data_IF_428778921248
#
_entry.id   IF_428778921248
#
_cell.length_a   1.000
_cell.length_b   1.000
_cell.length_c   1.000
_cell.angle_alpha   90.00
_cell.angle_beta   90.00
_cell.angle_gamma   90.00
#
_symmetry.space_group_name_H-M   'P 1'
#
loop_
_entity.id
_entity.type
_entity.pdbx_description
1 polymer ?
#
# COMPACT_ATOMS: atom_id res chain seq x y z
N UNK A 1 -52.74 -3.32 16.80
CA UNK A 1 -51.24 -2.96 16.60
C UNK A 1 -50.02 -3.69 16.71
N UNK A 2 -50.35 -4.41 17.82
CA UNK A 2 -49.51 -5.42 18.39
C UNK A 2 -48.61 -6.44 17.50
N UNK A 3 -48.99 -6.92 16.50
CA UNK A 3 -48.26 -8.23 15.62
C UNK A 3 -47.89 -7.67 14.68
N UNK A 4 -48.75 -6.49 13.96
CA UNK A 4 -47.63 -5.66 12.58
C UNK A 4 -46.28 -5.55 13.01
N UNK A 5 -46.05 -4.75 14.23
CA UNK A 5 -44.71 -4.07 15.04
C UNK A 5 -44.00 -5.78 15.02
N UNK A 6 -44.66 -6.70 15.83
CA UNK A 6 -43.54 -7.75 15.70
C UNK A 6 -42.68 -8.07 14.70
N UNK A 7 -43.70 -8.88 13.49
CA UNK A 7 -43.37 -9.42 12.46
C UNK A 7 -42.28 -8.67 11.47
N UNK A 8 -42.60 -7.42 11.72
CA UNK A 8 -41.62 -6.20 10.86
C UNK A 8 -40.43 -5.98 11.82
N UNK A 9 -40.27 -5.91 13.20
CA UNK A 9 -39.30 -6.37 13.91
C UNK A 9 -38.40 -7.60 13.87
N UNK A 10 -39.34 -8.54 13.40
CA UNK A 10 -38.23 -10.11 13.15
C UNK A 10 -38.23 -10.10 11.78
N UNK A 11 -38.32 -9.25 10.75
CA UNK A 11 -37.82 -9.61 9.07
C UNK A 11 -36.47 -9.53 9.11
N UNK A 12 -36.04 -10.75 8.33
CA UNK A 12 -34.65 -11.14 8.22
C UNK A 12 -34.00 -10.55 7.30
N UNK A 13 -32.59 -10.15 7.32
CA UNK A 13 -32.00 -9.35 6.13
C UNK A 13 -32.41 -9.53 4.92
N UNK A 14 -32.74 -10.88 4.62
CA UNK A 14 -33.14 -11.57 2.69
C UNK A 14 -34.72 -9.98 2.87
N UNK A 15 -36.00 -10.34 3.81
CA UNK A 15 -36.72 -9.79 3.74
C UNK A 15 -36.67 -8.39 3.52
N UNK A 16 -35.90 -7.71 4.51
CA UNK A 16 -35.57 -6.42 4.24
C UNK A 16 -35.09 -5.58 2.94
N UNK A 17 -34.30 -6.62 2.25
CA UNK A 17 -33.74 -6.24 0.83
C UNK A 17 -34.71 -6.72 -0.28
N UNK A 18 -35.93 -7.73 -0.01
CA UNK A 18 -36.80 -7.88 -0.87
C UNK A 18 -37.79 -6.61 -0.50
N UNK A 19 -38.09 -5.92 0.12
CA UNK A 19 -38.87 -5.10 0.82
C UNK A 19 -38.14 -3.42 -0.17
N UNK A 20 -37.02 -3.12 0.11
CA UNK A 20 -36.60 -2.12 -0.95
C UNK A 20 -36.47 -2.47 -1.97
N UNK A 21 -36.42 -3.89 -2.62
CA UNK A 21 -36.58 -4.03 -4.20
C UNK A 21 -37.92 -4.07 -4.68
N UNK A 22 -39.73 -4.28 -3.91
CA UNK A 22 -40.22 -4.18 -3.91
C UNK A 22 -41.46 -3.22 -3.60
N UNK A 23 -40.85 -2.46 -2.65
CA UNK A 23 -41.47 -0.99 -2.28
C UNK A 23 -42.45 -1.20 -1.17
N UNK A 24 -42.76 -2.57 -1.05
CA UNK A 24 -44.33 -2.77 -0.36
C UNK A 24 -44.03 -4.40 0.05
N UNK A 25 -44.39 -4.48 1.57
CA UNK A 25 -44.77 -5.81 2.02
C UNK A 25 -45.87 -5.79 2.74
N UNK A 26 -46.40 -6.55 2.68
CA UNK A 26 -47.81 -7.33 3.29
C UNK A 26 -47.73 -8.02 5.23
N UNK A 27 -47.86 -7.14 6.16
CA UNK A 27 -47.56 -7.94 7.15
C UNK A 27 -49.38 -8.37 8.46
N UNK A 28 -49.63 -9.37 8.58
CA UNK A 28 -50.56 -9.47 9.06
C UNK A 28 -51.75 -9.38 8.39
N UNK A 29 -51.81 -8.95 6.62
CA UNK A 29 -52.85 -8.68 6.18
C UNK A 29 -52.90 -7.13 5.71
N UNK A 30 -51.87 -6.38 6.37
CA UNK A 30 -51.76 -4.77 6.39
C UNK A 30 -50.50 -4.63 5.08
N UNK A 31 -50.95 -4.03 4.22
CA UNK A 31 -49.51 -3.82 3.36
C UNK A 31 -49.34 -2.28 3.59
N UNK A 32 -47.94 -2.25 3.72
CA UNK A 32 -46.99 -1.62 4.64
C UNK A 32 -46.06 -0.94 3.01
N UNK A 33 -45.43 0.22 2.94
CA UNK A 33 -44.67 0.93 1.82
C UNK A 33 -43.56 1.84 2.65
N UNK A 34 -43.07 2.41 1.91
CA UNK A 34 -41.25 3.31 2.54
C UNK A 34 -42.13 4.21 3.32
N UNK A 35 -43.12 4.99 2.61
CA UNK A 35 -43.94 6.20 4.10
C UNK A 35 -44.16 5.38 5.28
N UNK A 36 -44.09 3.87 5.52
CA UNK A 36 -44.44 3.44 6.55
C UNK A 36 -43.73 2.87 7.73
N UNK A 37 -42.60 2.26 6.60
CA UNK A 37 -41.34 1.56 6.90
C UNK A 37 -40.04 2.63 6.89
N UNK A 38 -39.40 2.78 7.85
CA UNK A 38 -37.88 3.36 7.41
C UNK A 38 -36.77 2.43 8.28
N UNK A 39 -36.64 2.06 6.85
CA UNK A 39 -35.06 1.37 7.23
C UNK A 39 -33.84 2.50 7.41
N UNK A 40 -33.04 2.07 8.70
CA UNK A 40 -32.00 2.94 9.49
C UNK A 40 -31.30 1.21 9.32
N UNK A 41 -30.04 2.05 8.60
CA UNK A 41 -28.54 1.43 8.38
C UNK A 41 -27.68 2.05 9.76
N UNK A 42 -27.42 1.25 10.65
CA UNK A 42 -26.38 1.55 11.68
C UNK A 42 -25.36 0.48 11.74
N UNK A 43 -24.05 1.35 12.04
CA UNK A 43 -22.66 0.59 11.92
C UNK A 43 -22.84 0.18 13.51
N UNK A 44 -22.54 -1.21 13.96
CA UNK A 44 -22.36 -1.71 15.22
C UNK A 44 -20.68 -1.95 15.19
N UNK A 45 -19.91 -0.96 15.52
CA UNK A 45 -18.62 -1.22 15.50
C UNK A 45 -17.95 -2.66 16.81
N UNK A 46 -17.27 -3.35 16.39
CA UNK A 46 -16.74 -4.75 16.60
C UNK A 46 -16.45 -4.08 19.02
N UNK A 47 -16.60 -4.95 19.35
CA UNK A 47 -16.28 -4.32 20.95
C UNK A 47 -14.66 -4.42 21.21
N UNK A 48 -13.65 -4.80 20.11
CA UNK A 48 -12.75 -4.56 20.15
C UNK A 48 -11.84 -3.49 19.72
N UNK A 49 -12.69 -2.39 18.51
CA UNK A 49 -12.04 -1.28 18.30
C UNK A 49 -12.82 -0.27 18.79
N UNK A 50 -11.96 1.43 19.10
CA UNK A 50 -12.22 2.17 19.91
C UNK A 50 -12.71 3.29 18.13
N UNK A 51 -13.71 4.26 19.03
CA UNK A 51 -14.23 5.06 18.27
C UNK A 51 -12.88 6.00 17.14
N UNK A 52 -11.55 5.84 18.12
CA UNK A 52 -10.75 6.71 17.24
C UNK A 52 -9.73 6.08 16.37
N UNK A 53 -10.04 4.43 16.20
CA UNK A 53 -9.36 3.67 15.51
C UNK A 53 -10.80 3.33 14.45
N UNK A 54 -11.93 3.29 14.57
CA UNK A 54 -12.98 2.97 13.33
C UNK A 54 -14.23 3.59 13.77
N UNK A 55 -14.38 5.30 12.17
CA UNK A 55 -15.51 5.95 12.68
C UNK A 55 -16.66 5.57 11.11
N UNK A 56 -17.76 5.37 10.84
CA UNK A 56 -18.38 5.50 10.65
C UNK A 56 -19.58 6.37 10.35
N UNK A 57 -19.99 6.78 9.29
CA UNK A 57 -20.66 7.70 8.72
C UNK A 57 -22.17 7.59 7.72
N UNK A 58 -23.02 7.95 8.05
CA UNK A 58 -24.07 7.85 6.37
C UNK A 58 -25.42 8.52 6.86
N UNK A 59 -26.06 8.86 5.48
CA UNK A 59 -27.18 9.45 5.61
C UNK A 59 -28.65 8.91 5.77
N UNK A 60 -28.27 7.28 5.15
CA UNK A 60 -29.31 6.41 5.70
C UNK A 60 -29.36 5.33 4.23
N UNK A 61 -29.13 5.66 3.37
CA UNK A 61 -28.62 5.15 1.85
C UNK A 61 -27.76 4.58 2.21
N UNK A 62 -26.43 5.40 2.61
CA UNK A 62 -25.06 4.92 2.21
C UNK A 62 -24.32 5.15 3.40
N UNK A 63 -23.54 3.92 3.67
CA UNK A 63 -22.74 4.29 4.90
C UNK A 63 -21.58 4.01 4.75
N UNK A 64 -20.88 4.94 5.22
CA UNK A 64 -19.01 5.06 5.07
C UNK A 64 -18.90 4.60 6.34
N UNK A 65 -17.78 3.43 6.27
CA UNK A 65 -16.84 3.17 7.14
C UNK A 65 -15.50 3.33 7.10
N UNK A 66 -14.76 4.30 8.24
CA UNK A 66 -13.66 4.56 8.25
C UNK A 66 -12.26 3.64 8.85
N UNK A 67 -10.86 3.00 8.57
CA UNK A 67 -10.13 2.75 9.45
C UNK A 67 -9.57 3.63 9.39
N UNK A 68 -9.05 3.91 10.73
CA UNK A 68 -8.48 5.19 11.31
C UNK A 68 -6.97 4.84 11.73
N UNK A 69 -7.36 3.30 12.24
CA UNK A 69 -5.45 3.05 12.70
C UNK A 69 -4.68 3.32 11.62
N UNK A 70 -3.97 3.81 12.36
CA UNK A 70 -2.40 4.37 11.67
C UNK A 70 -1.74 2.90 11.32
N UNK A 71 -1.29 2.41 10.30
CA UNK A 71 -0.61 1.51 9.68
C UNK A 71 1.06 2.31 9.25
N UNK A 72 1.83 1.23 8.73
CA UNK A 72 3.02 1.87 8.35
C UNK A 72 3.38 2.40 7.28
N UNK A 73 2.28 2.66 5.72
CA UNK A 73 1.88 2.75 4.74
C UNK A 73 1.29 4.35 5.00
N UNK A 74 0.39 4.56 6.19
CA UNK A 74 -0.15 6.10 6.07
C UNK A 74 1.21 6.74 6.94
N UNK A 75 2.04 6.07 7.75
CA UNK A 75 3.17 6.81 7.80
C UNK A 75 4.11 7.63 6.88
N UNK A 76 4.29 6.28 6.00
CA UNK A 76 5.24 6.25 4.72
C UNK A 76 4.75 7.08 3.90
N UNK A 77 3.28 7.33 3.69
CA UNK A 77 2.70 8.79 2.98
C UNK A 77 2.57 9.76 3.47
N UNK A 78 2.65 9.68 4.60
CA UNK A 78 3.04 10.71 5.95
C UNK A 78 4.08 11.49 5.11
N UNK A 79 5.31 10.93 5.28
CA UNK A 79 6.83 11.23 4.69
C UNK A 79 6.95 12.06 3.66
N UNK A 80 6.44 10.92 3.02
CA UNK A 80 6.29 11.30 1.57
C UNK A 80 5.49 12.51 0.87
N UNK A 81 4.55 13.06 1.44
CA UNK A 81 3.88 14.57 1.76
C UNK A 81 4.59 15.17 2.33
N UNK A 82 5.47 14.93 3.02
CA UNK A 82 6.18 16.25 3.65
C UNK A 82 7.90 16.51 3.07
N UNK A 83 8.15 15.13 2.37
CA UNK A 83 9.15 15.23 1.27
C UNK A 83 9.31 16.06 0.36
N UNK A 84 7.63 15.68 -0.37
CA UNK A 84 7.22 17.13 -1.63
C UNK A 84 7.09 18.33 -0.76
N UNK A 85 6.54 18.99 0.29
CA UNK A 85 6.36 19.92 0.64
C UNK A 85 7.91 20.32 1.02
N UNK A 86 8.96 20.13 1.70
CA UNK A 86 10.13 20.51 1.48
C UNK A 86 10.82 20.78 0.34
N UNK A 87 10.76 19.95 -0.70
CA UNK A 87 11.30 20.29 -2.15
C UNK A 87 10.22 21.68 -2.57
N UNK A 88 8.79 21.53 -2.55
CA UNK A 88 8.08 22.47 -3.27
C UNK A 88 8.42 23.82 -2.25
N UNK A 89 8.51 23.89 -1.32
CA UNK A 89 9.08 25.10 -0.11
C UNK A 89 10.46 26.24 -0.37
N UNK A 90 11.17 24.92 -0.63
CA UNK A 90 12.72 25.17 -1.40
C UNK A 90 13.01 25.92 -2.51
N UNK A 91 12.05 25.18 -3.71
CA UNK A 91 11.77 26.11 -4.96
C UNK A 91 11.12 27.37 -4.72
N UNK A 92 10.28 27.79 -4.02
CA UNK A 92 9.85 29.03 -3.60
C UNK A 92 10.88 29.78 -2.82
N UNK A 93 11.86 29.42 -1.84
CA UNK A 93 12.95 30.45 -1.31
C UNK A 93 13.61 30.35 -2.04
N UNK A 94 14.03 29.35 -3.31
CA UNK A 94 15.02 30.12 -4.65
C UNK A 94 14.45 30.76 -5.64
N UNK A 95 12.91 31.19 -5.62
CA UNK A 95 12.65 31.98 -6.64
C UNK A 95 12.15 31.30 -7.75
N UNK A 96 12.49 30.08 -7.65
CA UNK A 96 12.28 28.83 -8.69
C UNK A 96 10.16 28.71 -8.91
N UNK A 97 10.49 29.30 -10.10
CA UNK A 97 8.80 28.92 -10.42
C UNK A 97 8.80 27.10 -10.75
N UNK A 98 7.80 26.62 -11.13
CA UNK A 98 7.22 25.12 -11.29
C UNK A 98 8.38 24.64 -12.66
N UNK A 99 8.68 25.50 -13.86
CA UNK A 99 9.16 25.12 -14.60
C UNK A 99 10.77 25.39 -14.63
N UNK A 100 11.05 26.10 -13.91
CA UNK A 100 12.88 26.49 -13.70
C UNK A 100 13.16 24.84 -13.59
N UNK A 101 13.97 24.38 -14.35
CA UNK A 101 15.35 23.45 -13.98
C UNK A 101 16.01 23.32 -12.95
N UNK A 102 15.89 22.43 -12.20
CA UNK A 102 16.46 22.32 -10.71
C UNK A 102 17.33 21.66 -10.90
N UNK A 103 18.93 21.81 -10.49
CA UNK A 103 19.86 21.07 -10.95
C UNK A 103 19.68 19.57 -9.75
N UNK A 104 19.96 18.38 -10.42
CA UNK A 104 19.95 17.59 -9.67
C UNK A 104 20.52 17.52 -8.19
N UNK A 105 21.97 17.65 -8.07
CA UNK A 105 22.10 17.92 -6.78
C UNK A 105 21.63 18.83 -5.85
N UNK A 106 20.47 19.91 -6.01
CA UNK A 106 19.81 20.42 -5.25
C UNK A 106 18.54 19.72 -4.51
N UNK A 107 18.02 18.31 -5.35
CA UNK A 107 16.69 17.58 -5.07
C UNK A 107 17.27 16.26 -4.39
N UNK A 108 18.69 15.76 -4.89
CA UNK A 108 19.77 14.93 -3.99
C UNK A 108 19.89 15.68 -2.38
N UNK A 109 20.33 16.93 -2.39
CA UNK A 109 19.98 17.80 -0.75
C UNK A 109 19.25 17.58 0.00
N UNK A 110 18.16 17.72 -0.84
CA UNK A 110 16.56 17.52 0.33
C UNK A 110 16.31 16.70 0.50
N UNK A 111 16.53 15.35 -0.70
CA UNK A 111 15.85 14.02 -0.27
C UNK A 111 16.91 13.33 0.53
N UNK A 112 18.06 13.61 0.00
CA UNK A 112 18.99 13.14 0.83
C UNK A 112 19.27 11.47 0.65
N UNK A 113 19.17 11.47 -1.01
CA UNK A 113 19.46 9.95 -1.50
C UNK A 113 19.92 10.43 -3.09
N UNK A 114 20.31 9.53 -3.53
CA UNK A 114 20.11 9.59 -5.18
C UNK A 114 18.72 9.89 -5.88
N UNK A 115 18.92 10.28 -6.60
CA UNK A 115 17.71 10.15 -7.87
C UNK A 115 18.06 9.30 -8.95
N UNK A 116 17.26 8.55 -9.14
CA UNK A 116 17.07 7.22 -9.54
C UNK A 116 16.10 7.04 -11.06
N UNK A 117 16.73 6.88 -12.39
CA UNK A 117 15.60 6.94 -13.38
C UNK A 117 14.28 6.07 -13.20
N UNK A 118 13.11 6.55 -13.49
CA UNK A 118 11.45 6.18 -13.47
C UNK A 118 11.80 4.72 -14.02
N UNK A 119 12.55 4.11 -14.89
CA UNK A 119 13.01 2.74 -15.22
C UNK A 119 13.49 1.96 -14.50
N UNK A 120 14.36 2.52 -13.37
CA UNK A 120 14.75 1.48 -12.10
C UNK A 120 13.50 1.00 -10.84
N UNK A 121 12.21 1.74 -11.08
CA UNK A 121 11.39 1.15 -10.24
C UNK A 121 11.09 -0.19 -10.50
N UNK A 122 10.77 -1.10 -9.61
CA UNK A 122 10.90 -2.57 -9.90
C UNK A 122 9.10 -2.80 -10.24
N UNK A 123 9.08 -3.49 -11.06
CA UNK A 123 7.87 -3.38 -11.08
C UNK A 123 6.72 -4.25 -9.97
N UNK A 124 7.41 -4.94 -8.75
CA UNK A 124 6.74 -5.18 -7.56
C UNK A 124 6.75 -4.20 -6.83
N UNK A 125 7.41 -2.77 -6.95
CA UNK A 125 7.05 -1.47 -6.19
C UNK A 125 5.56 -1.11 -5.74
N UNK A 126 5.41 -0.99 -4.52
CA UNK A 126 4.55 -0.19 -3.92
C UNK A 126 4.54 1.30 -4.26
N UNK A 127 3.90 1.75 -4.71
CA UNK A 127 3.99 3.64 -5.26
C UNK A 127 2.58 4.11 -4.16
N UNK A 128 3.35 4.98 -2.97
CA UNK A 128 2.61 5.48 -2.45
C UNK A 128 2.38 6.89 -2.32
N UNK A 129 2.93 7.52 -3.47
CA UNK A 129 3.42 8.62 -3.80
C UNK A 129 3.72 8.84 -4.75
N UNK A 130 2.96 9.55 -6.20
CA UNK A 130 3.58 9.90 -7.27
C UNK A 130 2.85 11.13 -7.58
N UNK A 131 3.54 12.06 -8.01
CA UNK A 131 3.45 13.65 -8.10
C UNK A 131 4.34 14.11 -9.47
N UNK A 132 3.57 14.16 -10.92
CA UNK A 132 3.60 14.42 -12.02
C UNK A 132 3.30 15.81 -12.26
N UNK A 133 4.80 16.32 -12.85
CA UNK A 133 5.05 17.98 -13.13
C UNK A 133 4.78 18.45 -14.75
N UNK A 134 3.71 18.63 -15.51
CA UNK A 134 3.68 18.89 -17.16
C UNK A 134 4.15 20.06 -17.40
N UNK A 135 4.21 20.40 -18.53
CA UNK A 135 5.07 21.47 -19.18
C UNK A 135 5.97 22.49 -18.80
N UNK A 136 7.11 21.59 -18.03
CA UNK A 136 8.50 21.92 -18.22
C UNK A 136 9.21 21.91 -19.15
N UNK A 137 9.48 23.25 -19.86
CA UNK A 137 10.43 22.88 -21.29
C UNK A 137 10.36 21.90 -22.33
N UNK A 138 8.65 21.58 -22.00
CA UNK A 138 8.04 20.23 -22.86
C UNK A 138 8.11 19.45 -22.66
N UNK A 139 8.61 18.90 -21.15
CA UNK A 139 8.72 17.73 -20.80
C UNK A 139 8.00 17.34 -19.12
N UNK A 140 8.02 16.51 -19.16
CA UNK A 140 7.03 16.26 -18.06
C UNK A 140 8.06 15.31 -17.06
N UNK A 141 7.43 15.44 -15.55
CA UNK A 141 8.69 14.70 -14.14
C UNK A 141 7.64 14.36 -13.96
N UNK A 142 8.21 13.19 -13.02
CA UNK A 142 7.42 12.62 -12.04
C UNK A 142 8.25 12.10 -10.88
N UNK A 143 7.79 13.33 -9.50
CA UNK A 143 8.59 12.10 -8.77
C UNK A 143 8.05 11.51 -7.67
N UNK A 144 8.11 10.13 -7.96
CA UNK A 144 7.52 8.70 -7.62
C UNK A 144 8.03 8.10 -6.50
N UNK A 145 7.52 8.31 -5.14
CA UNK A 145 7.39 8.13 -3.92
C UNK A 145 7.03 6.43 -3.36
N UNK A 146 8.09 5.21 -3.13
CA UNK A 146 7.73 4.12 -3.12
C UNK A 146 8.29 3.62 -1.45
N UNK A 147 7.24 2.32 -1.70
CA UNK A 147 7.98 1.76 -0.16
C UNK A 147 8.85 0.58 0.07
N UNK A 148 10.08 0.41 0.93
CA UNK A 148 10.66 -0.24 0.65
C UNK A 148 10.90 -1.70 -0.51
N UNK A 149 11.29 -1.37 -1.44
CA UNK A 149 11.21 -2.87 -1.98
C UNK A 149 12.71 -3.30 -2.61
N UNK A 150 12.43 -5.03 -2.23
CA UNK A 150 13.67 -5.70 -2.78
C UNK A 150 13.90 -5.85 -3.91
N UNK A 151 14.82 -5.61 -4.08
CA UNK A 151 15.82 -5.33 -5.67
C UNK A 151 16.35 -7.05 -5.41
N UNK A 152 16.31 -7.67 -6.84
CA UNK A 152 17.10 -8.93 -6.90
C UNK A 152 17.92 -9.18 -8.05
N UNK A 153 19.28 -9.77 -7.78
CA UNK A 153 20.10 -10.44 -8.97
C UNK A 153 19.89 -11.21 -9.59
N UNK A 154 18.94 -11.29 -10.60
CA UNK A 154 18.33 -12.77 -10.67
C UNK A 154 19.24 -13.92 -11.30
N UNK A 155 20.77 -12.92 -11.91
CA UNK A 155 21.77 -13.57 -12.47
C UNK A 155 22.14 -14.86 -11.51
N UNK A 156 22.54 -14.34 -10.27
CA UNK A 156 23.25 -14.57 -9.05
C UNK A 156 22.40 -15.51 -8.52
N UNK A 157 20.87 -14.94 -8.64
CA UNK A 157 20.10 -16.39 -7.21
C UNK A 157 20.16 -17.48 -8.42
N UNK A 158 20.45 -17.54 -9.67
CA UNK A 158 19.86 -18.26 -10.57
C UNK A 158 21.29 -19.24 -10.31
N UNK A 159 22.21 -18.73 -10.32
CA UNK A 159 23.28 -19.26 -9.82
C UNK A 159 23.61 -20.12 -8.43
N UNK A 160 23.30 -20.00 -7.35
CA UNK A 160 22.75 -20.42 -6.43
C UNK A 160 21.86 -22.07 -6.62
N UNK A 161 21.28 -21.97 -7.63
CA UNK A 161 20.55 -22.56 -7.97
C UNK A 161 21.02 -23.75 -8.90
N UNK A 162 22.11 -23.47 -9.34
CA UNK A 162 22.86 -24.30 -10.58
C UNK A 162 22.43 -23.75 -12.11
N UNK A 163 21.50 -22.76 -12.27
CA UNK A 163 20.66 -22.45 -13.34
C UNK A 163 18.97 -22.64 -13.30
N UNK A 164 18.30 -23.27 -12.17
CA UNK A 164 17.18 -23.76 -12.10
C UNK A 164 16.41 -22.32 -11.88
N UNK A 165 15.46 -21.72 -13.26
CA UNK A 165 15.01 -20.83 -12.51
C UNK A 165 13.73 -20.71 -11.80
N UNK A 166 13.27 -21.84 -11.58
CA UNK A 166 12.14 -22.08 -11.25
C UNK A 166 12.12 -22.28 -9.40
N UNK A 167 13.35 -22.53 -8.85
CA UNK A 167 13.75 -22.17 -7.52
C UNK A 167 14.44 -20.92 -7.60
N UNK A 168 14.99 -20.36 -8.66
CA UNK A 168 15.13 -18.83 -8.46
C UNK A 168 13.99 -17.85 -7.93
N UNK A 169 12.66 -17.93 -9.18
CA UNK A 169 11.75 -17.49 -8.71
C UNK A 169 10.85 -17.91 -7.34
N UNK A 170 11.10 -19.02 -6.70
CA UNK A 170 10.02 -19.39 -5.94
C UNK A 170 11.39 -18.77 -4.62
N UNK A 171 12.38 -18.94 -4.45
CA UNK A 171 13.02 -17.86 -3.81
C UNK A 171 12.66 -16.31 -3.69
N UNK A 172 12.77 -16.24 -4.94
CA UNK A 172 12.05 -14.33 -4.92
C UNK A 172 10.50 -14.49 -4.37
N UNK A 173 9.69 -15.45 -4.95
CA UNK A 173 8.47 -14.89 -4.53
C UNK A 173 8.53 -14.98 -2.37
N UNK A 174 9.19 -16.47 -2.16
CA UNK A 174 9.45 -16.42 -0.59
C UNK A 174 9.92 -14.69 -0.05
N UNK A 175 11.20 -14.49 -0.71
CA UNK A 175 11.61 -12.92 -0.09
C UNK A 175 10.89 -12.10 -0.11
N UNK A 176 10.03 -12.06 -0.93
CA UNK A 176 8.88 -10.83 -1.54
C UNK A 176 7.91 -10.99 -0.55
N UNK A 177 7.78 -12.13 -0.12
CA UNK A 177 6.46 -12.47 0.92
C UNK A 177 6.84 -11.98 2.47
N UNK A 178 8.08 -11.85 2.62
CA UNK A 178 8.66 -11.46 3.85
C UNK A 178 8.26 -9.56 4.14
N UNK A 179 7.93 -9.77 5.37
CA UNK A 179 7.80 -8.68 6.11
C UNK A 179 9.68 -7.95 5.99
N UNK A 180 9.15 -6.34 5.61
CA UNK A 180 10.82 -5.72 5.08
C UNK A 180 11.39 -5.70 6.02
N UNK A 181 10.76 -4.98 7.50
CA UNK A 181 12.04 -4.49 8.18
C UNK A 181 12.14 -5.89 9.30
N UNK A 182 11.69 -7.05 9.27
CA UNK A 182 11.87 -8.56 9.87
C UNK A 182 13.15 -8.64 9.09
N UNK A 183 13.36 -8.72 7.58
CA UNK A 183 14.13 -9.21 6.92
C UNK A 183 15.51 -8.67 6.91
N UNK A 184 15.54 -7.23 6.79
CA UNK A 184 16.71 -6.38 7.80
C UNK A 184 17.04 -6.54 8.10
N UNK A 185 16.49 -7.04 9.38
CA UNK A 185 16.89 -7.32 10.98
C UNK A 185 17.33 -8.52 11.18
N UNK A 186 16.86 -9.36 10.06
CA UNK A 186 17.76 -11.48 10.24
C UNK A 186 18.96 -10.57 9.16
N UNK A 187 19.27 -9.97 7.98
CA UNK A 187 20.34 -9.91 7.39
C UNK A 187 21.52 -9.51 8.27
N UNK A 188 21.07 -7.97 9.07
CA UNK A 188 22.07 -7.60 10.34
C UNK A 188 22.35 -8.52 11.15
N UNK A 189 21.49 -9.30 11.39
CA UNK A 189 22.00 -10.68 12.58
C UNK A 189 23.02 -11.72 12.42
N UNK A 190 22.67 -11.49 10.98
CA UNK A 190 23.47 -12.68 9.73
C UNK A 190 24.67 -11.80 9.25
N UNK A 191 25.20 -10.77 9.48
CA UNK A 191 26.19 -9.92 8.92
C UNK A 191 26.04 -9.70 7.29
N UNK A 192 24.85 -9.46 6.82
CA UNK A 192 24.37 -9.21 5.50
C UNK A 192 24.30 -11.18 4.93
N UNK A 193 23.96 -12.09 5.04
CA UNK A 193 24.01 -13.23 5.11
C UNK A 193 22.73 -14.11 5.53
N UNK A 194 21.80 -14.47 5.15
CA UNK A 194 20.86 -15.11 5.79
C UNK A 194 20.79 -16.89 4.69
N UNK A 195 20.38 -17.73 5.67
CA UNK A 195 19.89 -19.12 5.51
C UNK A 195 18.71 -19.54 4.95
N UNK A 196 18.17 -20.22 3.77
CA UNK A 196 16.98 -20.24 3.62
C UNK A 196 16.88 -21.83 3.20
N UNK A 197 16.12 -22.33 4.12
CA UNK A 197 15.80 -23.87 3.92
C UNK A 197 14.44 -24.03 4.18
N UNK A 198 13.38 -23.62 4.26
CA UNK A 198 12.00 -23.36 4.37
C UNK A 198 11.20 -23.57 3.17
N UNK A 199 11.98 -23.88 2.00
CA UNK A 199 11.38 -23.83 0.64
C UNK A 199 11.74 -25.49 0.41
N UNK A 200 10.07 -26.43 0.50
CA UNK A 200 10.36 -27.63 0.04
C UNK A 200 10.74 -27.50 -1.08
N UNK A 201 11.13 -29.46 -1.34
CA UNK A 201 11.80 -29.79 -2.54
C UNK A 201 13.24 -28.56 -3.30
N UNK A 202 13.56 -27.94 -2.80
CA UNK A 202 14.53 -26.93 -2.91
C UNK A 202 16.18 -27.19 -2.46
N UNK A 203 17.09 -27.14 -2.64
CA UNK A 203 18.26 -27.11 -1.78
C UNK A 203 18.10 -25.98 -0.25
N UNK A 204 19.11 -26.23 0.31
CA UNK A 204 19.62 -25.21 1.55
C UNK A 204 20.32 -23.88 0.55
N UNK A 205 20.09 -22.91 0.67
CA UNK A 205 20.99 -21.39 0.03
C UNK A 205 21.48 -20.51 0.96
N UNK A 206 22.84 -20.23 0.83
CA UNK A 206 22.47 -18.75 1.38
C UNK A 206 22.71 -17.92 0.77
N UNK A 207 21.67 -16.64 1.03
CA UNK A 207 21.74 -15.24 0.52
C UNK A 207 22.35 -14.55 1.07
N UNK A 208 22.88 -13.65 0.10
CA UNK A 208 23.56 -12.45 0.52
C UNK A 208 23.32 -11.32 -0.07
N UNK A 209 23.09 -10.37 1.23
CA UNK A 209 22.92 -9.15 0.84
C UNK A 209 24.15 -7.97 0.12
N UNK A 210 23.52 -7.47 -1.19
CA UNK A 210 24.20 -7.06 -1.87
C UNK A 210 25.49 -7.41 -2.96
N UNK A 211 24.93 -8.96 -2.84
CA UNK A 211 25.23 -9.99 -3.87
C UNK A 211 24.37 -10.63 -4.73
N UNK A 212 23.20 -10.61 -4.37
CA UNK A 212 21.71 -12.15 -4.37
C UNK A 212 20.68 -11.07 -4.68
N UNK A 213 20.26 -10.29 -3.38
CA UNK A 213 19.12 -9.06 -3.15
C UNK A 213 20.08 -7.34 -2.54
N UNK A 214 18.90 -7.10 -2.61
CA UNK A 214 19.19 -5.48 -1.99
C UNK A 214 17.94 -5.04 -1.35
N UNK A 215 18.05 -4.38 -0.21
CA UNK A 215 16.88 -4.00 0.42
C UNK A 215 16.71 -2.70 -0.35
N UNK A 216 17.05 -1.88 -0.98
CA UNK A 216 16.12 -1.07 -1.77
C UNK A 216 17.05 -0.47 -3.10
N UNK A 217 16.46 0.10 -4.11
CA UNK A 217 16.79 0.42 -5.63
C UNK A 217 18.31 1.34 -5.65
N UNK A 218 18.03 2.16 -4.34
CA UNK A 218 18.69 2.73 -4.21
C UNK A 218 20.17 2.16 -3.80
N UNK A 219 20.41 1.00 -2.76
CA UNK A 219 21.60 0.11 -2.78
C UNK A 219 21.89 -0.49 -3.93
N UNK A 220 21.09 -1.22 -4.95
CA UNK A 220 21.13 -1.68 -5.96
C UNK A 220 22.43 -0.91 -6.58
N UNK A 221 21.70 0.16 -7.03
CA UNK A 221 22.41 1.61 -7.68
C UNK A 221 23.75 1.83 -7.20
N UNK A 222 23.74 2.30 -6.25
CA UNK A 222 25.01 2.88 -5.25
C UNK A 222 26.17 1.82 -5.74
N UNK A 223 25.43 -0.01 -5.32
CA UNK A 223 26.60 -1.01 -5.56
C UNK A 223 27.13 -1.20 -7.04
N UNK A 224 26.33 -0.94 -7.57
CA UNK A 224 26.88 -1.01 -9.50
C UNK A 224 27.60 0.13 -10.00
N UNK A 225 27.60 1.12 -8.84
CA UNK A 225 28.32 2.76 -9.89
C UNK A 225 29.65 2.86 -8.86
N UNK A 226 30.04 1.33 -8.53
CA UNK A 226 31.61 1.89 -7.54
C UNK A 226 32.36 0.94 -8.94
N UNK A 227 33.35 1.91 -9.92
CA UNK A 227 34.19 1.61 -10.88
C UNK A 227 34.96 2.99 -10.20
#
# INVERSE_FOLDING_TARGET
MGNVAKEVKAMTQADILAFERSGEATFSGHCLKFSDIKVLREFQRPPSVTKKEMDASGDGDVLVILDLRADESLYEAGIAREIINRIQKLRKKAGLEPTDVVEEEYIKEAVGSPLLDHSMISPDAVIICRETIHGVSGFSFALTITGPNIVFDFGSITQLFQGNNKHAEALRTYLLSRDHSKLKSEFQVGKGKIKVECLQGQPVVDVELGKHLFLSIGDYYLNRRVF
#
